data_IF_521132120998
#
_entry.id   IF_521132120998
#
_cell.length_a   1.000
_cell.length_b   1.000
_cell.length_c   1.000
_cell.angle_alpha   90.00
_cell.angle_beta   90.00
_cell.angle_gamma   90.00
#
_symmetry.space_group_name_H-M   'P 1'
#
loop_
_entity.id
_entity.type
_entity.pdbx_description
1 polymer ?
#
# COMPACT_ATOMS: atom_id res chain seq x y z
N UNK A 1 -31.49 -44.45 7.15
CA UNK A 1 -30.79 -44.14 5.92
C UNK A 1 -30.58 -42.27 6.68
N UNK A 2 -29.31 -42.00 7.04
CA UNK A 2 -28.98 -40.53 7.27
C UNK A 2 -28.09 -40.03 6.57
N UNK A 3 -27.39 -39.41 5.60
CA UNK A 3 -26.70 -38.53 4.78
C UNK A 3 -26.32 -37.52 5.60
N UNK A 4 -24.81 -37.83 6.35
CA UNK A 4 -24.16 -36.49 6.78
C UNK A 4 -23.51 -36.47 5.68
N UNK A 5 -23.52 -35.42 4.87
CA UNK A 5 -22.66 -34.67 4.15
C UNK A 5 -21.75 -33.74 4.81
N UNK A 6 -20.08 -34.27 4.94
CA UNK A 6 -19.43 -33.50 4.71
C UNK A 6 -18.68 -33.20 3.66
N UNK A 7 -18.32 -32.14 3.41
CA UNK A 7 -17.00 -32.07 3.86
C UNK A 7 -17.17 -29.96 3.17
N UNK A 8 -16.23 -29.65 4.33
CA UNK A 8 -15.40 -28.56 4.83
C UNK A 8 -16.13 -26.92 3.83
N UNK A 9 -16.29 -25.52 4.25
CA UNK A 9 -15.57 -24.56 3.22
C UNK A 9 -14.29 -24.73 3.16
N UNK A 10 -14.25 -25.41 2.11
CA UNK A 10 -13.00 -24.90 0.83
C UNK A 10 -13.55 -23.42 0.05
N UNK A 11 -12.74 -22.76 0.84
CA UNK A 11 -12.59 -21.36 0.38
C UNK A 11 -11.76 -21.51 -1.15
N UNK A 12 -12.92 -21.37 -2.18
CA UNK A 12 -12.14 -22.08 -3.88
C UNK A 12 -10.91 -20.94 -4.33
N UNK A 13 -10.01 -21.80 -4.34
CA UNK A 13 -8.99 -20.64 -4.95
C UNK A 13 -9.00 -19.86 -6.41
N UNK A 14 -10.05 -20.14 -6.95
CA UNK A 14 -10.30 -19.63 -7.89
C UNK A 14 -11.41 -17.87 -7.94
N UNK A 15 -10.24 -17.54 -7.14
CA UNK A 15 -10.78 -15.82 -7.54
C UNK A 15 -9.38 -15.27 -8.13
N UNK A 16 -9.14 -15.67 -9.73
CA UNK A 16 -7.69 -14.96 -10.01
C UNK A 16 -8.44 -13.82 -10.65
N UNK A 17 -8.86 -13.00 -10.24
CA UNK A 17 -9.25 -11.64 -10.25
C UNK A 17 -8.01 -11.12 -9.40
N UNK A 18 -6.95 -10.11 -10.69
CA UNK A 18 -6.04 -9.41 -9.40
C UNK A 18 -6.75 -8.63 -8.35
N UNK A 19 -6.21 -9.08 -7.40
CA UNK A 19 -6.33 -8.40 -5.88
C UNK A 19 -5.48 -7.14 -6.03
N UNK A 20 -6.35 -6.27 -6.03
CA UNK A 20 -5.54 -5.17 -6.41
C UNK A 20 -4.81 -4.09 -5.29
N UNK A 21 -3.90 -4.82 -4.50
CA UNK A 21 -3.19 -4.28 -3.47
C UNK A 21 -2.70 -2.18 -3.44
N UNK A 22 -2.71 -1.99 -4.77
CA UNK A 22 -2.81 -0.77 -4.90
C UNK A 22 -3.32 0.02 -5.11
N UNK A 23 -4.78 -0.28 -5.31
CA UNK A 23 -5.91 0.49 -6.22
C UNK A 23 -6.77 1.47 -5.18
N UNK A 24 -6.41 1.54 -3.78
CA UNK A 24 -6.61 2.69 -3.07
C UNK A 24 -5.50 3.55 -3.08
N UNK A 25 -4.55 3.60 -3.63
CA UNK A 25 -3.69 4.97 -4.06
C UNK A 25 -4.03 6.02 -4.19
N UNK A 26 -5.65 6.30 -4.81
CA UNK A 26 -6.32 6.99 -5.52
C UNK A 26 -6.49 7.87 -4.20
N UNK A 27 -6.71 6.99 -3.05
CA UNK A 27 -7.42 7.71 -2.33
C UNK A 27 -6.55 8.34 -1.44
N UNK A 28 -5.11 8.01 -1.73
CA UNK A 28 -3.99 8.97 -1.14
C UNK A 28 -4.01 10.70 -1.69
N UNK A 29 -3.76 11.51 -0.53
CA UNK A 29 -3.65 12.96 -1.25
C UNK A 29 -1.94 12.42 -1.80
N UNK A 30 -2.33 12.56 -2.95
CA UNK A 30 -0.91 12.42 -3.80
C UNK A 30 -0.26 13.43 -3.40
N UNK A 31 -1.12 14.69 -3.47
CA UNK A 31 -0.87 16.65 -3.65
C UNK A 31 0.22 16.93 -2.37
N UNK A 32 -0.35 15.73 -1.18
CA UNK A 32 0.46 16.13 0.14
C UNK A 32 1.82 16.18 0.46
N UNK A 33 2.09 16.91 1.51
CA UNK A 33 3.90 17.26 1.74
C UNK A 33 4.65 16.11 1.67
N UNK A 34 4.37 14.49 2.01
CA UNK A 34 5.79 13.96 2.26
C UNK A 34 5.02 12.46 1.66
N UNK A 35 5.42 12.50 0.22
CA UNK A 35 5.17 11.35 -1.16
C UNK A 35 5.30 9.73 -0.05
N UNK A 36 6.77 9.77 0.25
CA UNK A 36 7.74 8.75 0.73
C UNK A 36 7.16 8.24 2.44
N UNK A 37 6.65 8.65 3.04
CA UNK A 37 5.90 8.76 4.06
C UNK A 37 4.92 7.90 3.75
N UNK A 38 3.75 8.24 2.46
CA UNK A 38 2.55 7.96 2.46
C UNK A 38 2.53 6.73 1.68
N UNK A 39 4.24 6.41 0.99
CA UNK A 39 4.53 5.07 0.38
C UNK A 39 4.72 4.31 1.45
N UNK A 40 5.39 4.75 2.76
CA UNK A 40 5.69 3.71 3.64
C UNK A 40 4.41 3.14 4.39
N UNK A 41 3.06 3.79 4.37
CA UNK A 41 1.75 3.60 4.82
C UNK A 41 1.00 2.36 3.79
N UNK A 42 1.54 2.90 2.41
CA UNK A 42 0.26 1.85 1.06
C UNK A 42 1.01 1.07 1.42
N UNK A 43 2.49 0.58 1.71
CA UNK A 43 3.32 -0.83 1.47
C UNK A 43 3.07 -1.55 2.64
N UNK A 44 2.73 -0.78 4.22
CA UNK A 44 2.19 -1.36 5.14
C UNK A 44 1.17 -1.82 5.34
N UNK A 45 -0.46 -1.40 4.70
CA UNK A 45 -1.90 -1.86 4.30
C UNK A 45 -1.80 -2.72 3.21
N UNK A 46 -0.88 -2.93 2.47
CA UNK A 46 -0.48 -3.67 1.18
C UNK A 46 -0.08 -5.40 2.24
N UNK A 47 0.96 -5.05 2.45
CA UNK A 47 1.45 -6.08 3.30
C UNK A 47 0.50 -7.09 4.29
N UNK A 48 -0.40 -6.00 4.98
CA UNK A 48 -1.90 -6.38 6.26
C UNK A 48 -2.23 -7.52 5.25
N UNK A 49 -2.76 -6.68 4.39
CA UNK A 49 -4.05 -7.24 2.95
C UNK A 49 -2.80 -9.00 2.88
N UNK A 50 -1.98 -8.87 1.97
CA UNK A 50 -1.31 -9.66 1.32
C UNK A 50 -0.83 -11.13 2.68
N UNK A 51 -0.79 -10.82 3.82
CA UNK A 51 -0.57 -11.61 4.90
C UNK A 51 -1.73 -12.36 5.03
N UNK A 52 -3.22 -11.35 5.49
CA UNK A 52 -4.77 -11.82 5.57
C UNK A 52 -5.01 -13.16 3.71
N UNK A 53 -4.57 -12.80 3.03
CA UNK A 53 -4.63 -13.51 1.51
C UNK A 53 -3.59 -14.62 1.71
N UNK A 54 -2.73 -14.86 2.26
CA UNK A 54 -1.82 -15.51 2.01
C UNK A 54 -0.78 -15.49 1.18
N UNK A 55 -0.60 -14.08 0.51
CA UNK A 55 -0.06 -13.63 -0.45
C UNK A 55 1.63 -13.42 -0.58
N UNK A 56 2.22 -13.28 -0.86
CA UNK A 56 4.19 -13.09 -0.31
C UNK A 56 4.54 -11.81 -0.95
N UNK A 57 5.08 -10.97 -0.58
CA UNK A 57 6.35 -9.77 -0.93
C UNK A 57 5.74 -9.99 -2.50
N UNK A 58 6.23 -10.77 -2.99
CA UNK A 58 6.58 -10.85 -4.46
C UNK A 58 5.40 -10.62 -5.18
N UNK A 59 4.20 -10.90 -4.60
CA UNK A 59 2.99 -10.32 -5.57
C UNK A 59 2.65 -8.77 -5.65
N UNK A 60 2.99 -8.18 -4.37
CA UNK A 60 3.09 -6.83 -4.27
C UNK A 60 3.87 -6.12 -4.64
N UNK A 61 5.38 -6.92 -5.04
CA UNK A 61 6.58 -5.88 -6.33
C UNK A 61 6.06 -6.19 -7.95
N UNK A 62 4.91 -7.51 -7.87
CA UNK A 62 4.58 -7.68 -9.66
C UNK A 62 3.70 -6.62 -9.81
N UNK A 63 2.38 -6.36 -8.58
CA UNK A 63 1.39 -5.41 -9.06
C UNK A 63 2.45 -4.06 -8.81
N UNK A 64 2.76 -3.67 -7.84
CA UNK A 64 3.21 -2.40 -8.06
C UNK A 64 4.26 -1.85 -9.54
N UNK A 65 4.95 -3.05 -9.87
CA UNK A 65 5.49 -2.85 -10.77
C UNK A 65 5.05 -2.72 -12.27
N UNK A 66 3.74 -3.24 -12.26
CA UNK A 66 2.99 -3.64 -13.51
C UNK A 66 2.31 -2.25 -13.55
N UNK A 67 1.77 -1.72 -12.23
CA UNK A 67 1.31 -0.17 -12.13
C UNK A 67 2.08 1.50 -12.63
N UNK A 68 3.25 0.44 -12.15
CA UNK A 68 4.45 1.41 -12.62
C UNK A 68 4.48 1.53 -14.02
N UNK A 69 4.59 0.63 -14.97
CA UNK A 69 4.37 0.58 -16.21
C UNK A 69 3.37 0.99 -17.20
N UNK A 70 2.22 1.45 -16.33
CA UNK A 70 0.93 1.83 -17.14
C UNK A 70 0.94 2.89 -16.77
N UNK A 71 1.08 3.38 -15.49
CA UNK A 71 1.35 5.22 -15.17
C UNK A 71 1.89 6.24 -15.93
N UNK A 72 1.30 6.95 -16.75
CA UNK A 72 1.98 7.79 -17.46
C UNK A 72 3.30 8.13 -16.99
N UNK A 73 4.27 8.03 -17.61
CA UNK A 73 5.90 8.67 -17.30
C UNK A 73 5.49 10.28 -16.66
N UNK A 74 6.61 10.78 -15.65
CA UNK A 74 6.57 11.59 -14.98
C UNK A 74 5.44 12.40 -14.21
N UNK A 75 4.39 11.69 -14.52
CA UNK A 75 3.22 11.79 -13.37
C UNK A 75 3.55 11.85 -11.72
N UNK A 76 2.93 12.34 -11.25
CA UNK A 76 3.25 12.29 -9.48
C UNK A 76 2.92 10.55 -9.17
N UNK A 77 1.86 10.15 -9.79
CA UNK A 77 1.19 8.62 -9.36
C UNK A 77 2.79 7.80 -9.79
N UNK A 78 3.48 8.69 -10.99
CA UNK A 78 4.46 7.56 -11.69
C UNK A 78 5.34 7.52 -10.60
N UNK A 79 6.04 8.82 -9.49
CA UNK A 79 6.87 8.87 -8.75
C UNK A 79 6.31 8.31 -7.68
N UNK A 80 4.75 8.36 -7.39
CA UNK A 80 4.65 7.57 -6.43
C UNK A 80 5.13 6.09 -6.21
N UNK A 81 4.56 5.38 -7.67
CA UNK A 81 4.98 3.90 -7.33
C UNK A 81 6.01 3.38 -7.58
N UNK A 82 7.10 4.44 -8.02
CA UNK A 82 8.61 4.56 -8.03
C UNK A 82 8.79 4.23 -6.31
N UNK A 83 8.33 5.11 -5.31
CA UNK A 83 8.75 5.12 -4.06
C UNK A 83 7.85 3.59 -3.45
N UNK A 84 7.16 3.52 -3.53
CA UNK A 84 6.34 1.71 -3.52
C UNK A 84 7.54 0.52 -3.92
N UNK A 85 8.02 0.84 -4.85
CA UNK A 85 8.88 -0.12 -5.42
C UNK A 85 9.97 -0.45 -4.74
N UNK A 86 10.60 1.04 -4.03
CA UNK A 86 11.75 1.32 -3.52
C UNK A 86 11.18 0.67 -1.93
N UNK A 87 10.36 1.34 -1.09
CA UNK A 87 9.87 0.30 -0.25
C UNK A 87 9.91 -0.57 0.38
N UNK A 88 9.24 -1.71 -1.30
CA UNK A 88 9.34 -2.97 -1.01
C UNK A 88 10.66 -3.88 -1.09
N UNK A 89 11.48 -3.24 -1.88
CA UNK A 89 12.67 -3.65 -2.42
C UNK A 89 13.78 -3.35 -1.04
N UNK A 90 14.22 -2.09 -0.19
CA UNK A 90 14.66 -0.90 0.92
C UNK A 90 13.53 -0.75 1.66
N UNK A 91 12.84 -1.54 2.41
CA UNK A 91 12.25 -0.46 3.60
C UNK A 91 12.83 0.48 4.13
N UNK A 92 12.28 1.70 5.05
CA UNK A 92 13.21 2.25 5.82
C UNK A 92 12.97 2.00 7.07
N UNK A 93 14.60 2.39 7.62
CA UNK A 93 14.31 1.80 8.92
C UNK A 93 12.96 2.30 9.86
N UNK A 94 12.89 1.97 10.71
CA UNK A 94 11.69 2.09 11.86
C UNK A 94 11.78 3.60 12.14
N UNK A 95 13.12 3.81 12.48
CA UNK A 95 13.62 5.19 13.59
C UNK A 95 13.27 6.03 12.77
N UNK A 96 13.69 5.96 11.28
CA UNK A 96 13.16 6.95 10.33
C UNK A 96 12.04 7.31 9.61
N UNK A 97 11.36 6.14 9.83
CA UNK A 97 9.86 6.32 9.76
C UNK A 97 8.94 7.32 10.93
N UNK A 98 9.45 6.94 11.84
CA UNK A 98 9.11 7.37 13.56
C UNK A 98 9.09 9.37 12.82
N UNK A 99 10.44 9.57 12.42
CA UNK A 99 10.89 10.97 12.50
C UNK A 99 10.16 11.72 11.66
N UNK A 100 9.90 11.03 10.12
CA UNK A 100 8.89 11.61 9.33
C UNK A 100 7.72 12.25 9.86
N UNK A 101 7.01 10.80 10.62
CA UNK A 101 5.82 10.80 11.08
C UNK A 101 5.39 12.50 11.88
N UNK A 102 6.94 12.34 12.89
CA UNK A 102 6.74 13.42 14.25
C UNK A 102 6.71 14.99 12.95
N UNK A 103 7.07 14.93 12.46
CA UNK A 103 7.45 16.30 11.43
C UNK A 103 6.14 16.16 10.97
N UNK A 104 5.45 15.61 10.10
CA UNK A 104 4.58 15.99 9.40
C UNK A 104 3.53 15.83 10.49
N UNK A 105 2.99 15.64 11.59
CA UNK A 105 2.11 16.23 12.64
C UNK A 105 2.63 17.62 12.99
N UNK A 106 3.95 17.93 13.15
CA UNK A 106 3.99 19.45 13.34
C UNK A 106 3.55 20.36 12.71
N UNK A 107 3.91 20.31 11.03
CA UNK A 107 3.86 21.06 10.02
C UNK A 107 1.84 20.71 9.67
N UNK A 108 1.15 20.00 10.36
CA UNK A 108 -0.29 19.86 10.54
C UNK A 108 -0.53 20.81 11.34
N UNK A 109 -0.38 20.78 12.62
CA UNK A 109 -0.40 21.64 13.58
C UNK A 109 -0.22 22.96 13.36
N UNK A 110 1.03 23.45 12.83
CA UNK A 110 1.26 24.86 12.44
C UNK A 110 0.47 25.28 11.03
N UNK A 111 -0.23 24.42 10.29
CA UNK A 111 -0.68 24.67 9.41
C UNK A 111 -2.62 25.06 9.79
N UNK A 112 -3.06 24.32 11.03
CA UNK A 112 -3.98 24.30 11.78
C UNK A 112 -4.06 26.09 12.35
N UNK A 113 -2.90 26.12 12.97
CA UNK A 113 -2.72 27.62 13.78
C UNK A 113 -2.81 29.29 12.88
N UNK A 114 -2.65 29.12 11.67
CA UNK A 114 -2.58 29.47 10.65
C UNK A 114 -4.10 30.42 10.21
N UNK A 115 -5.13 29.17 10.32
CA UNK A 115 -6.52 29.56 9.80
C UNK A 115 -6.94 29.78 10.63
N UNK A 116 -6.80 29.89 11.91
CA UNK A 116 -7.66 30.80 13.34
C UNK A 116 -6.75 32.00 13.20
#
# INVERSE_FOLDING_TARGET
MMAMTTPSPKQSPAQEGSRPYFDFVRDYDLNGSNMMLQAVRVVKKAKECAMTYGDTAEVLMMEAADKFRKTKSKSREYRFFGAVINQLKDPLPEHVVKRMERKEQKEQKEQNHKQD
#
